data_IF_608300337413
#
_entry.id   IF_608300337413
#
_cell.length_a   1.000
_cell.length_b   1.000
_cell.length_c   1.000
_cell.angle_alpha   90.00
_cell.angle_beta   90.00
_cell.angle_gamma   90.00
#
_symmetry.space_group_name_H-M   'P 1'
#
loop_
_entity.id
_entity.type
_entity.pdbx_description
1 polymer ?
#
# COMPACT_ATOMS: atom_id res chain seq x y z
N UNK A 1 -15.02 1.23 -6.62
CA UNK A 1 -13.91 1.17 -7.50
C UNK A 1 -13.36 -0.45 -7.78
N UNK A 2 -14.07 -1.14 -9.09
CA UNK A 2 -14.00 -2.67 -9.33
C UNK A 2 -12.37 -2.76 -9.32
N UNK A 3 -11.72 -3.79 -9.10
CA UNK A 3 -10.40 -4.53 -9.31
C UNK A 3 -11.03 -5.50 -10.19
N UNK A 4 -10.86 -5.26 -11.80
CA UNK A 4 -10.71 -6.39 -12.32
C UNK A 4 -10.31 -7.93 -12.06
N UNK A 5 -10.68 -8.96 -12.42
CA UNK A 5 -10.03 -10.32 -12.53
C UNK A 5 -9.37 -10.50 -13.33
N UNK A 6 -9.16 -11.57 -13.39
CA UNK A 6 -8.45 -12.27 -14.61
C UNK A 6 -7.44 -11.68 -16.19
N UNK A 7 -6.46 -12.06 -15.53
CA UNK A 7 -5.06 -12.17 -17.02
C UNK A 7 -4.08 -13.24 -16.41
N UNK A 8 -4.63 -14.23 -16.91
CA UNK A 8 -3.83 -14.96 -18.27
C UNK A 8 -2.33 -15.33 -18.12
N UNK A 9 -2.41 -16.94 -17.43
CA UNK A 9 -1.88 -17.94 -18.62
C UNK A 9 -2.36 -19.56 -18.07
N UNK A 10 -3.33 -19.99 -18.56
CA UNK A 10 -3.49 -21.41 -18.87
C UNK A 10 -2.35 -22.14 -19.65
N UNK A 11 -1.24 -22.31 -19.27
CA UNK A 11 -0.11 -23.20 -19.78
C UNK A 11 -0.56 -24.31 -20.25
N UNK A 12 -1.10 -24.60 -21.21
CA UNK A 12 -1.47 -25.91 -21.57
C UNK A 12 -0.79 -26.77 -20.81
N UNK A 13 -1.48 -27.80 -20.18
CA UNK A 13 -0.78 -29.26 -19.98
C UNK A 13 -1.03 -29.92 -21.81
N UNK A 14 -0.20 -29.72 -22.38
CA UNK A 14 0.03 -30.57 -23.40
C UNK A 14 0.10 -32.76 -22.96
N UNK A 15 -1.31 -33.17 -23.39
CA UNK A 15 -1.29 -34.67 -23.59
C UNK A 15 -0.05 -35.50 -24.52
N UNK A 16 0.87 -35.70 -23.85
CA UNK A 16 1.81 -36.95 -24.32
C UNK A 16 1.00 -37.53 -24.53
N UNK A 17 0.20 -38.02 -25.19
CA UNK A 17 0.02 -39.11 -26.01
C UNK A 17 0.87 -39.78 -27.02
N UNK A 18 1.54 -40.49 -27.30
CA UNK A 18 2.53 -40.92 -28.55
C UNK A 18 1.75 -42.07 -28.57
N UNK A 19 1.05 -41.97 -30.25
CA UNK A 19 0.81 -43.46 -30.32
C UNK A 19 1.25 -43.82 -31.59
N UNK A 20 1.94 -44.97 -31.18
CA UNK A 20 2.60 -46.27 -32.43
C UNK A 20 1.84 -47.64 -32.16
N UNK A 21 1.31 -48.46 -32.60
CA UNK A 21 1.02 -49.80 -32.51
C UNK A 21 0.43 -50.13 -30.75
N UNK A 22 -1.03 -49.53 -31.09
CA UNK A 22 -2.10 -50.86 -30.23
C UNK A 22 -2.03 -51.58 -29.06
N UNK A 23 -0.70 -51.05 -28.11
CA UNK A 23 -0.70 -51.11 -26.59
C UNK A 23 -0.18 -49.86 -26.14
N UNK A 24 -1.12 -49.56 -25.11
CA UNK A 24 -0.95 -48.95 -23.99
C UNK A 24 -0.21 -49.27 -22.55
N UNK A 25 1.13 -49.35 -22.84
CA UNK A 25 1.65 -49.40 -21.88
C UNK A 25 2.01 -48.71 -21.04
N UNK A 26 1.50 -48.38 -20.29
CA UNK A 26 1.50 -47.43 -19.01
C UNK A 26 2.76 -47.70 -18.21
N UNK A 27 4.10 -47.16 -18.34
CA UNK A 27 5.68 -47.29 -17.86
C UNK A 27 5.23 -46.85 -16.47
N UNK A 28 4.89 -47.69 -15.43
CA UNK A 28 4.53 -46.93 -13.83
C UNK A 28 5.12 -46.85 -13.17
N UNK A 29 6.72 -47.21 -13.56
CA UNK A 29 7.82 -46.90 -13.06
C UNK A 29 8.56 -45.44 -13.08
N UNK A 30 8.33 -44.81 -14.36
CA UNK A 30 8.77 -43.17 -14.65
C UNK A 30 7.50 -42.18 -14.01
N UNK A 31 6.29 -42.17 -14.19
CA UNK A 31 6.05 -41.68 -13.18
C UNK A 31 6.29 -41.27 -11.81
N UNK A 32 6.26 -41.99 -11.16
CA UNK A 32 6.96 -41.81 -9.63
C UNK A 32 8.27 -40.64 -9.26
N UNK A 33 8.76 -40.87 -10.15
CA UNK A 33 10.31 -40.09 -10.02
C UNK A 33 10.02 -38.91 -10.48
N UNK A 34 9.67 -38.73 -11.38
CA UNK A 34 9.48 -37.05 -11.92
C UNK A 34 7.88 -36.40 -10.87
N UNK A 35 7.10 -37.31 -10.13
CA UNK A 35 6.37 -36.87 -9.31
C UNK A 35 7.04 -36.02 -7.77
N UNK A 36 7.91 -37.09 -7.93
CA UNK A 36 8.51 -36.05 -6.02
C UNK A 36 9.62 -34.88 -6.59
N UNK A 37 9.65 -34.56 -7.46
CA UNK A 37 11.07 -33.81 -8.00
C UNK A 37 9.98 -32.55 -8.31
N UNK A 38 8.49 -32.65 -8.64
CA UNK A 38 7.76 -31.80 -8.73
C UNK A 38 7.00 -31.07 -7.88
N UNK A 39 6.93 -31.73 -6.79
CA UNK A 39 6.34 -31.68 -5.26
C UNK A 39 6.81 -30.93 -4.05
N UNK A 40 8.17 -31.17 -4.20
CA UNK A 40 9.04 -30.58 -3.21
C UNK A 40 9.54 -29.21 -2.99
N UNK A 41 9.00 -28.46 -4.40
CA UNK A 41 9.30 -26.88 -4.55
C UNK A 41 7.49 -26.24 -4.62
N UNK A 42 6.66 -26.91 -4.11
CA UNK A 42 5.48 -26.11 -4.34
C UNK A 42 5.05 -25.38 -2.77
N UNK A 43 6.14 -25.22 -1.65
CA UNK A 43 6.12 -24.40 -1.17
C UNK A 43 7.25 -22.92 -0.80
N UNK A 44 6.43 -21.78 -1.54
CA UNK A 44 7.08 -20.56 -1.82
C UNK A 44 7.04 -19.96 -0.38
N UNK A 45 8.24 -19.20 -0.03
CA UNK A 45 8.07 -18.04 1.43
C UNK A 45 7.05 -17.32 1.04
N UNK A 46 5.64 -17.78 1.91
CA UNK A 46 4.80 -16.76 1.30
C UNK A 46 5.13 -14.92 2.67
N UNK A 47 6.08 -14.56 3.15
CA UNK A 47 6.04 -13.76 3.61
C UNK A 47 7.81 -13.25 3.94
N UNK A 48 8.51 -12.32 3.74
CA UNK A 48 9.67 -11.65 3.60
C UNK A 48 9.69 -10.35 4.10
N UNK A 49 10.49 -9.69 5.70
CA UNK A 49 11.08 -8.51 5.84
C UNK A 49 12.31 -7.98 5.44
N UNK A 50 13.13 -9.31 5.16
CA UNK A 50 14.15 -8.90 4.56
C UNK A 50 15.21 -8.03 4.37
N UNK A 51 14.36 -6.98 3.24
CA UNK A 51 14.82 -6.02 2.14
C UNK A 51 14.06 -5.14 2.80
N UNK A 52 12.84 -4.57 3.63
CA UNK A 52 12.55 -4.05 4.15
C UNK A 52 12.81 -2.72 4.23
N UNK A 53 13.97 -2.93 5.55
CA UNK A 53 14.31 -1.81 6.16
C UNK A 53 15.77 -1.50 5.29
N UNK A 54 16.22 -1.81 4.65
CA UNK A 54 17.51 -1.23 3.64
C UNK A 54 16.86 -0.22 2.63
N UNK A 55 15.19 -0.73 1.76
CA UNK A 55 14.51 0.19 0.90
C UNK A 55 14.10 1.30 1.59
N UNK A 56 13.94 1.12 3.37
CA UNK A 56 13.13 2.11 3.98
C UNK A 56 14.30 3.21 4.14
N UNK A 57 15.60 2.89 4.57
CA UNK A 57 16.75 3.70 4.05
C UNK A 57 17.10 3.91 3.36
N UNK A 58 17.28 3.55 1.75
CA UNK A 58 17.67 4.08 0.62
C UNK A 58 17.28 5.69 0.56
N UNK A 59 16.50 5.98 0.74
CA UNK A 59 15.64 7.80 0.67
C UNK A 59 16.02 8.55 2.10
N UNK A 60 16.18 7.65 3.14
CA UNK A 60 16.24 7.87 4.45
C UNK A 60 14.57 8.14 4.78
N UNK A 61 14.25 7.62 6.12
CA UNK A 61 13.05 7.75 6.77
C UNK A 61 12.97 9.24 7.22
N UNK A 62 12.40 9.66 6.50
CA UNK A 62 11.92 11.56 6.98
C UNK A 62 10.56 11.54 7.68
N UNK A 63 10.86 12.55 8.75
CA UNK A 63 9.87 13.01 9.86
C UNK A 63 8.98 13.97 9.31
N UNK A 64 7.67 13.52 9.53
CA UNK A 64 6.84 14.62 8.65
C UNK A 64 7.28 15.87 9.48
N UNK A 65 6.50 17.21 8.36
CA UNK A 65 7.58 18.15 8.21
C UNK A 65 6.47 18.91 10.07
N UNK A 66 7.05 19.83 10.81
CA UNK A 66 6.46 20.73 12.07
C UNK A 66 5.93 21.62 11.34
N UNK A 67 5.15 22.38 11.39
CA UNK A 67 4.96 23.95 11.61
C UNK A 67 4.85 24.74 12.20
N UNK A 68 5.01 26.17 12.77
CA UNK A 68 5.07 26.97 13.93
C UNK A 68 3.71 26.72 14.55
N UNK A 69 2.67 26.95 13.64
CA UNK A 69 1.44 27.03 14.10
C UNK A 69 0.56 25.88 13.19
N UNK A 70 -0.04 24.55 13.84
CA UNK A 70 -0.61 23.69 13.41
C UNK A 70 -2.36 23.66 13.16
N UNK A 71 -3.14 23.32 11.98
CA UNK A 71 -4.12 23.59 11.83
C UNK A 71 -5.17 23.14 12.72
N UNK A 72 -6.21 23.90 13.36
CA UNK A 72 -6.94 23.72 14.24
C UNK A 72 -8.62 22.72 13.46
N UNK A 73 -8.22 22.19 12.40
CA UNK A 73 -9.06 21.33 12.39
C UNK A 73 -9.70 20.53 13.56
N UNK A 74 -10.57 19.80 13.72
CA UNK A 74 -10.92 18.83 14.70
C UNK A 74 -11.13 19.77 16.08
N UNK A 75 -11.05 20.54 16.59
CA UNK A 75 -11.28 20.82 17.54
C UNK A 75 -13.18 21.57 17.95
N UNK A 76 -12.96 21.63 19.01
CA UNK A 76 -14.44 21.52 19.33
C UNK A 76 -15.29 22.72 18.63
N UNK A 77 -16.42 22.60 17.90
CA UNK A 77 -16.81 23.52 17.20
C UNK A 77 -17.47 24.71 17.92
N UNK A 78 -17.80 24.68 19.18
CA UNK A 78 -17.80 25.87 20.23
C UNK A 78 -16.85 26.52 20.74
N UNK A 79 -15.59 26.11 20.57
CA UNK A 79 -14.30 26.94 20.77
C UNK A 79 -13.91 27.79 19.86
N UNK A 80 -14.19 27.08 18.61
CA UNK A 80 -13.91 27.32 17.70
C UNK A 80 -14.88 28.85 17.01
N UNK A 81 -15.98 28.63 17.34
CA UNK A 81 -17.02 30.16 16.85
C UNK A 81 -16.72 30.82 18.26
N UNK A 82 -16.36 30.82 19.55
CA UNK A 82 -15.70 31.72 19.75
C UNK A 82 -14.31 32.50 20.14
N UNK A 83 -13.59 31.55 19.35
CA UNK A 83 -12.15 31.91 18.99
C UNK A 83 -12.42 33.19 18.05
N UNK A 84 -13.21 32.53 17.14
CA UNK A 84 -13.54 33.43 16.22
C UNK A 84 -14.05 34.92 16.31
N UNK A 85 -15.18 35.12 16.96
CA UNK A 85 -15.69 36.23 17.50
C UNK A 85 -14.60 37.14 18.31
N UNK A 86 -13.59 36.56 18.85
CA UNK A 86 -12.77 36.66 19.83
C UNK A 86 -11.48 37.77 19.42
N UNK A 87 -11.26 37.15 17.94
CA UNK A 87 -9.59 37.59 17.23
C UNK A 87 -10.05 38.31 16.30
N UNK A 88 -11.70 38.39 15.99
CA UNK A 88 -12.08 39.61 14.88
C UNK A 88 -12.36 41.04 15.64
N UNK A 89 -12.53 40.70 17.05
CA UNK A 89 -13.09 42.08 18.14
C UNK A 89 -11.59 42.74 18.43
N UNK A 90 -10.19 41.64 18.75
CA UNK A 90 -9.17 42.03 18.65
C UNK A 90 -8.68 42.94 17.75
N UNK A 91 -8.81 42.62 16.48
CA UNK A 91 -8.24 42.89 14.90
C UNK A 91 -9.22 44.31 14.56
N UNK A 92 -10.39 44.63 15.10
CA UNK A 92 -11.15 45.47 14.69
C UNK A 92 -10.35 46.63 15.86
N UNK A 93 -10.35 46.54 17.37
CA UNK A 93 -9.82 47.35 18.25
C UNK A 93 -7.92 47.79 18.03
N UNK A 94 -7.39 46.65 17.34
CA UNK A 94 -6.04 47.24 16.64
C UNK A 94 -5.82 47.93 15.95
N UNK A 95 -7.19 47.96 14.10
CA UNK A 95 -7.30 49.18 13.48
C UNK A 95 -7.70 50.47 13.72
N UNK A 96 -8.55 50.07 14.76
CA UNK A 96 -9.07 52.07 15.16
C UNK A 96 -7.60 52.17 15.95
N UNK A 97 -6.62 51.85 16.92
CA UNK A 97 -5.49 52.30 18.06
C UNK A 97 -4.44 52.40 16.38
N UNK A 98 -4.55 52.09 15.39
CA UNK A 98 -3.00 52.19 14.44
C UNK A 98 -3.83 53.34 13.66
N UNK A 99 -5.19 53.48 13.26
CA UNK A 99 -5.93 54.86 12.56
C UNK A 99 -5.77 56.36 13.53
N UNK A 100 -5.89 56.28 14.93
CA UNK A 100 -5.90 56.93 15.75
C UNK A 100 -4.17 57.55 15.96
N UNK A 101 -3.54 56.44 16.06
CA UNK A 101 -1.70 56.84 16.29
C UNK A 101 -1.08 57.60 14.82
N UNK A 102 -2.18 57.56 13.64
CA UNK A 102 -1.76 57.76 12.39
C UNK A 102 -2.50 59.03 12.10
N UNK A 103 -3.38 59.68 12.85
CA UNK A 103 -4.10 60.91 12.81
C UNK A 103 -3.07 61.75 13.66
#
# INVERSE_FOLDING_TARGET
MEISPHNHQQKAIRSEYSRSNGQYVKCKRIASCLYIILTKTTESKNSSQHNQSRKAHRNGIKKPKTARYPSLKGTDPKFRRNHRHALHGTARALKEKREADKA
#
